data_IF_416901280190
#
_entry.id   IF_416901280190
#
_cell.length_a   1.000
_cell.length_b   1.000
_cell.length_c   1.000
_cell.angle_alpha   90.00
_cell.angle_beta   90.00
_cell.angle_gamma   90.00
#
_symmetry.space_group_name_H-M   'P 1'
#
loop_
_entity.id
_entity.type
_entity.pdbx_description
1 polymer ?
#
# COMPACT_ATOMS: atom_id res chain seq x y z
N UNK A 1 -1.05 11.42 -7.14
CA UNK A 1 -2.21 10.93 -7.25
C UNK A 1 -3.08 11.47 -7.43
N UNK A 2 -4.09 11.13 -8.41
CA UNK A 2 -5.54 11.95 -8.01
C UNK A 2 -7.02 11.43 -7.74
N UNK A 3 -7.35 12.31 -7.50
CA UNK A 3 -9.09 11.90 -6.82
C UNK A 3 -9.27 10.60 -7.92
N UNK A 4 -9.54 10.23 -8.98
CA UNK A 4 -10.15 9.57 -9.42
C UNK A 4 -8.82 8.34 -9.26
N UNK A 5 -7.72 8.06 -8.68
CA UNK A 5 -7.15 7.21 -8.39
C UNK A 5 -7.63 6.46 -6.84
N UNK A 6 -7.82 7.31 -5.99
CA UNK A 6 -8.49 7.03 -4.86
C UNK A 6 -9.53 6.35 -5.01
N UNK A 7 -10.50 7.33 -5.82
CA UNK A 7 -11.69 6.95 -5.93
C UNK A 7 -12.01 4.98 -6.35
N UNK A 8 -10.96 5.35 -7.37
CA UNK A 8 -10.36 3.66 -7.75
C UNK A 8 -10.02 2.39 -6.97
N UNK A 9 -8.95 2.78 -5.99
CA UNK A 9 -8.79 2.58 -4.62
C UNK A 9 -9.76 2.13 -3.85
N UNK A 10 -11.24 3.01 -3.51
CA UNK A 10 -11.89 2.61 -2.29
C UNK A 10 -13.07 1.44 -3.61
N UNK A 11 -13.02 1.86 -4.80
CA UNK A 11 -13.84 0.30 -5.17
C UNK A 11 -13.50 -0.96 -5.64
N UNK A 12 -12.19 -1.10 -4.96
CA UNK A 12 -11.28 -2.25 -4.99
C UNK A 12 -11.53 -2.45 -3.28
N UNK A 13 -11.61 -2.09 -2.43
CA UNK A 13 -11.61 -2.43 -1.21
C UNK A 13 -13.08 -2.76 -0.59
N UNK A 14 -13.16 -4.23 -0.98
CA UNK A 14 -14.36 -5.39 -0.06
C UNK A 14 -14.09 -6.19 1.24
N UNK A 15 -15.23 -5.85 1.85
CA UNK A 15 -15.06 -7.17 3.35
C UNK A 15 -14.46 -7.78 2.95
N UNK A 16 -15.12 -8.64 2.02
CA UNK A 16 -14.90 -9.72 1.49
C UNK A 16 -13.46 -9.77 0.53
N UNK A 17 -12.88 -10.99 0.71
CA UNK A 17 -11.60 -11.20 -0.31
C UNK A 17 -11.84 -11.61 -1.31
N UNK A 18 -11.04 -10.99 -2.12
CA UNK A 18 -11.66 -11.47 -4.04
C UNK A 18 -11.73 -13.04 -3.88
N UNK A 19 -12.98 -13.20 -4.48
CA UNK A 19 -13.37 -15.11 -4.97
C UNK A 19 -12.51 -15.17 -6.13
N UNK A 20 -11.37 -16.49 -6.02
CA UNK A 20 -10.79 -17.03 -6.70
C UNK A 20 -11.89 -18.14 -7.87
N UNK A 21 -12.04 -17.43 -8.58
CA UNK A 21 -13.14 -17.72 -10.26
C UNK A 21 -12.90 -19.06 -10.52
N UNK A 22 -11.33 -18.99 -10.41
CA UNK A 22 -10.34 -20.28 -11.73
C UNK A 22 -10.16 -21.22 -10.52
N UNK A 23 -10.45 -21.10 -9.62
CA UNK A 23 -9.25 -21.93 -8.38
C UNK A 23 -9.35 -23.90 -9.01
N UNK A 24 -10.18 -24.46 -10.06
CA UNK A 24 -9.99 -25.23 -10.33
C UNK A 24 -9.25 -25.40 -12.07
N UNK A 25 -9.14 -24.62 -12.09
CA UNK A 25 -8.58 -24.37 -13.99
C UNK A 25 -7.62 -23.64 -14.12
N UNK A 26 -6.57 -23.12 -13.23
CA UNK A 26 -5.59 -22.00 -13.81
C UNK A 26 -4.90 -22.20 -14.94
N UNK A 27 -4.95 -22.00 -16.19
CA UNK A 27 -3.87 -21.51 -17.48
C UNK A 27 -2.41 -21.10 -17.03
N UNK A 28 -1.36 -21.67 -17.33
CA UNK A 28 0.04 -21.07 -16.91
C UNK A 28 0.00 -19.69 -17.30
N UNK A 29 -0.08 -18.66 -16.15
CA UNK A 29 -0.10 -17.12 -15.95
C UNK A 29 1.68 -17.03 -16.35
N UNK A 30 2.14 -16.46 -17.80
CA UNK A 30 3.69 -15.79 -17.51
C UNK A 30 3.41 -14.82 -16.90
N UNK A 31 4.44 -14.85 -15.48
CA UNK A 31 4.44 -13.54 -15.06
C UNK A 31 5.47 -13.00 -15.11
N UNK A 32 5.08 -11.81 -15.62
CA UNK A 32 6.13 -10.91 -16.00
C UNK A 32 7.69 -10.86 -14.35
N UNK A 33 8.60 -10.49 -15.11
CA UNK A 33 10.05 -11.09 -14.14
C UNK A 33 9.94 -10.79 -12.95
N UNK A 34 8.96 -9.26 -12.76
CA UNK A 34 8.68 -8.65 -11.76
C UNK A 34 7.90 -9.22 -10.44
N UNK A 35 6.79 -10.08 -11.00
CA UNK A 35 6.01 -11.13 -9.91
C UNK A 35 6.67 -12.34 -9.91
N UNK A 36 7.84 -12.72 -10.14
CA UNK A 36 8.25 -14.17 -9.83
C UNK A 36 8.42 -14.75 -8.74
N UNK A 37 8.17 -13.45 -7.59
CA UNK A 37 8.42 -13.73 -6.27
C UNK A 37 7.32 -13.70 -5.69
N UNK A 38 5.68 -13.51 -6.04
CA UNK A 38 4.50 -12.90 -5.44
C UNK A 38 3.87 -14.75 -5.19
N UNK A 39 3.67 -14.93 -4.33
CA UNK A 39 2.98 -16.22 -3.41
C UNK A 39 1.35 -16.34 -4.49
N UNK A 40 1.59 -17.38 -5.04
CA UNK A 40 0.06 -17.73 -6.00
C UNK A 40 -1.29 -17.60 -5.10
N UNK A 41 -1.23 -17.90 -3.46
CA UNK A 41 -1.98 -18.13 -2.62
C UNK A 41 -2.45 -16.60 -2.15
N UNK A 42 -1.71 -15.65 -2.42
CA UNK A 42 -2.21 -14.12 -2.30
C UNK A 42 -2.78 -13.33 -3.55
N UNK A 43 -3.66 -12.55 -3.24
CA UNK A 43 -4.03 -11.65 -4.07
C UNK A 43 -2.97 -11.17 -5.20
N UNK A 44 -3.49 -11.01 -6.00
CA UNK A 44 -1.87 -10.71 -6.59
C UNK A 44 -1.71 -8.99 -6.36
N UNK A 45 -0.91 -7.67 -6.85
CA UNK A 45 -0.93 -6.18 -6.22
C UNK A 45 -2.07 -5.79 -7.51
N UNK A 46 -2.19 -4.51 -7.64
CA UNK A 46 -2.80 -3.69 -8.65
C UNK A 46 -2.16 -4.04 -9.80
N UNK A 47 -2.58 -3.79 -10.56
CA UNK A 47 -2.26 -3.83 -11.98
C UNK A 47 -1.93 -2.29 -12.43
N UNK A 48 -2.54 -1.19 -11.96
CA UNK A 48 -2.48 0.07 -12.05
C UNK A 48 -1.86 0.84 -11.58
N UNK A 49 -0.68 1.50 -12.26
CA UNK A 49 0.48 2.07 -12.50
C UNK A 49 -0.05 3.67 -11.54
N UNK A 50 0.96 3.83 -10.61
CA UNK A 50 0.77 5.05 -9.79
C UNK A 50 0.99 6.86 -10.42
N UNK A 51 0.03 7.58 -10.49
CA UNK A 51 0.54 8.67 -11.76
C UNK A 51 0.88 9.73 -10.32
N UNK A 52 1.86 10.25 -10.82
CA UNK A 52 2.31 11.48 -10.20
C UNK A 52 2.04 12.63 -11.07
N UNK A 53 1.07 12.83 -10.69
CA UNK A 53 0.49 14.00 -11.10
C UNK A 53 0.87 15.44 -9.86
N UNK A 54 1.21 16.35 -10.15
CA UNK A 54 1.62 17.23 -9.10
C UNK A 54 0.31 18.43 -8.47
N UNK A 55 -0.21 17.37 -7.59
CA UNK A 55 -1.99 17.88 -7.68
C UNK A 55 -1.78 18.84 -6.23
N UNK A 56 -0.58 18.99 -5.99
CA UNK A 56 -0.55 19.54 -4.54
C UNK A 56 -0.75 19.05 -3.54
N UNK A 57 -1.22 18.01 -3.24
CA UNK A 57 -1.14 17.06 -2.03
C UNK A 57 -0.14 16.83 -1.42
N UNK A 58 -0.20 16.63 -0.19
CA UNK A 58 0.22 16.26 1.05
C UNK A 58 0.52 14.96 1.31
N UNK A 59 1.90 14.43 1.34
CA UNK A 59 2.08 12.72 1.58
C UNK A 59 2.56 12.78 3.01
N UNK A 60 1.70 11.56 3.53
CA UNK A 60 1.24 10.76 4.61
C UNK A 60 2.61 9.48 4.33
N UNK A 61 3.54 9.61 5.65
CA UNK A 61 3.94 8.18 5.61
C UNK A 61 3.33 7.32 6.04
N UNK A 62 3.15 6.09 6.20
CA UNK A 62 1.84 4.95 6.66
C UNK A 62 2.93 4.03 7.13
N UNK A 63 3.26 3.45 8.56
CA UNK A 63 4.30 2.51 9.17
C UNK A 63 3.49 1.54 9.38
N UNK A 64 3.69 0.42 8.77
CA UNK A 64 3.43 -0.91 9.13
C UNK A 64 4.35 -1.93 9.44
N UNK A 65 5.03 -2.13 10.71
CA UNK A 65 5.56 -2.66 11.35
C UNK A 65 5.34 -4.28 11.89
N UNK A 66 4.48 -4.60 12.03
CA UNK A 66 3.32 -5.24 12.00
C UNK A 66 2.23 -5.63 10.97
N UNK A 67 2.39 -7.01 11.31
CA UNK A 67 0.57 -7.35 10.19
C UNK A 67 -0.11 -7.20 10.55
N UNK A 68 -1.21 -6.15 9.64
CA UNK A 68 -2.66 -5.76 10.59
C UNK A 68 -3.58 -6.76 10.62
N UNK A 69 -4.60 -6.92 11.49
CA UNK A 69 -5.54 -8.14 11.26
C UNK A 69 -6.60 -7.81 10.43
N UNK A 70 -6.82 -6.61 9.79
CA UNK A 70 -7.96 -6.23 8.69
C UNK A 70 -7.52 -5.33 8.32
N UNK A 71 -6.41 -5.38 7.02
CA UNK A 71 -5.66 -4.57 6.38
C UNK A 71 -7.02 -3.50 5.56
N UNK A 72 -7.81 -4.36 4.89
CA UNK A 72 -8.78 -3.60 4.38
C UNK A 72 -9.10 -2.85 4.49
N UNK A 73 -9.79 -2.95 5.94
CA UNK A 73 -10.13 -1.38 7.03
C UNK A 73 -9.58 -0.36 7.00
N UNK A 74 -8.06 -0.59 7.38
CA UNK A 74 -6.95 0.60 7.24
C UNK A 74 -7.17 0.98 6.01
N UNK A 75 -6.88 0.41 4.80
CA UNK A 75 -7.10 1.02 3.37
C UNK A 75 -8.22 1.61 3.24
N UNK A 76 -9.88 1.30 3.48
CA UNK A 76 -10.72 2.24 3.65
C UNK A 76 -10.65 3.35 4.09
N UNK A 77 -9.59 3.48 5.42
CA UNK A 77 -9.75 4.83 6.12
C UNK A 77 -8.89 5.73 5.50
N UNK A 78 -7.49 5.54 5.50
CA UNK A 78 -6.65 5.85 4.47
C UNK A 78 -6.93 6.27 3.09
N UNK A 79 -8.25 5.83 2.19
CA UNK A 79 -8.60 6.00 0.87
C UNK A 79 -9.46 7.04 1.08
N UNK A 80 -10.40 7.16 2.39
CA UNK A 80 -11.42 8.35 2.49
C UNK A 80 -10.52 9.29 2.83
N UNK A 81 -9.86 9.45 3.49
CA UNK A 81 -8.30 10.49 4.20
C UNK A 81 -8.14 11.12 3.18
N UNK A 82 -7.61 10.19 1.73
CA UNK A 82 -6.86 10.73 1.02
C UNK A 82 -8.05 11.49 -0.03
N UNK A 83 -9.23 10.97 -0.46
CA UNK A 83 -10.04 11.62 -0.98
C UNK A 83 -11.02 12.98 -0.26
N UNK A 84 -11.12 13.17 1.51
CA UNK A 84 -11.68 14.12 1.96
C UNK A 84 -10.39 15.10 1.98
N UNK A 85 -9.42 14.99 2.28
CA UNK A 85 -8.34 15.77 3.25
C UNK A 85 -7.41 16.26 2.30
N UNK A 86 -7.13 15.38 1.21
CA UNK A 86 -5.82 15.60 -0.15
C UNK A 86 -4.93 14.96 0.18
N UNK A 87 -5.21 14.08 0.96
CA UNK A 87 -3.70 13.58 1.63
C UNK A 87 -3.14 12.32 1.07
N UNK A 88 -1.83 11.75 0.59
CA UNK A 88 -1.45 10.96 -0.24
C UNK A 88 -0.71 10.36 1.19
N UNK A 89 -0.84 8.62 1.31
CA UNK A 89 -0.83 7.71 1.84
C UNK A 89 0.17 7.49 1.10
N UNK A 90 1.80 7.11 1.65
CA UNK A 90 2.96 6.42 1.26
C UNK A 90 3.21 5.14 2.44
N UNK A 91 2.65 4.10 2.02
CA UNK A 91 3.00 2.70 2.79
C UNK A 91 4.39 2.67 3.23
N UNK A 92 5.00 2.84 4.37
CA UNK A 92 6.83 2.56 4.77
C UNK A 92 6.02 0.87 5.49
N UNK A 93 7.13 0.08 4.98
CA UNK A 93 7.36 -1.44 5.64
C UNK A 93 8.26 -2.23 5.36
N UNK A 94 8.78 -3.07 6.09
CA UNK A 94 9.65 -4.39 6.44
C UNK A 94 9.35 -5.10 5.81
N UNK A 95 7.73 -5.63 5.86
CA UNK A 95 7.62 -6.81 5.28
C UNK A 95 7.30 -6.86 3.84
N UNK A 96 7.85 -7.93 3.32
CA UNK A 96 7.52 -8.55 1.52
C UNK A 96 6.25 -8.09 1.21
N UNK A 97 5.18 -8.45 2.07
CA UNK A 97 4.23 -7.91 1.24
C UNK A 97 3.05 -7.52 3.00
N UNK A 98 2.46 -6.64 2.98
CA UNK A 98 1.55 -5.59 3.85
C UNK A 98 0.01 -6.24 3.38
N UNK A 99 -0.14 -6.14 2.59
CA UNK A 99 -1.89 -6.54 1.68
C UNK A 99 -2.04 -5.01 1.77
N UNK A 100 -1.87 -4.40 1.39
CA UNK A 100 -2.13 -3.07 0.94
C UNK A 100 -1.63 -2.44 -0.68
N UNK A 101 -1.07 -3.98 -1.26
CA UNK A 101 -0.74 -3.36 -2.49
C UNK A 101 -1.43 -3.94 -3.71
N UNK A 102 -2.41 -4.99 -3.09
CA UNK A 102 -3.82 -5.17 -4.01
C UNK A 102 -5.07 -4.10 -3.93
N UNK A 103 -4.61 -3.25 -2.90
CA UNK A 103 -5.87 -1.99 -3.33
C UNK A 103 -4.78 -0.70 -4.47
N UNK A 104 -3.88 -1.01 -4.44
CA UNK A 104 -2.80 0.18 -5.19
C UNK A 104 -2.53 1.43 -4.95
N UNK A 105 -2.28 1.24 -3.16
CA UNK A 105 -1.34 2.01 -2.52
C UNK A 105 0.07 1.59 -3.19
N UNK A 106 0.65 2.67 -2.77
CA UNK A 106 2.28 3.32 -2.87
C UNK A 106 2.91 2.23 -1.66
N UNK A 107 3.85 1.33 -1.89
CA UNK A 107 4.38 0.57 -0.81
C UNK A 107 5.81 1.20 -0.59
N UNK A 108 6.49 1.74 -0.06
CA UNK A 108 8.69 1.86 0.39
C UNK A 108 9.03 0.51 1.00
N UNK A 109 9.53 -0.48 0.14
CA UNK A 109 10.16 -1.23 1.52
C UNK A 109 11.34 -1.00 1.99
N UNK A 110 11.14 -1.42 3.12
CA UNK A 110 12.77 -0.93 4.29
C UNK A 110 13.06 -2.43 3.75
N UNK A 111 14.58 -2.77 3.60
CA UNK A 111 15.18 -3.90 3.79
C UNK A 111 16.32 -4.23 4.60
N UNK A 112 15.88 -4.57 5.51
CA UNK A 112 16.96 -5.09 6.84
C UNK A 112 17.87 -5.73 6.40
N UNK A 113 18.94 -5.55 7.05
CA UNK A 113 20.77 -5.64 7.26
C UNK A 113 21.31 -5.42 7.98
N UNK A 114 23.00 -6.21 7.95
CA UNK A 114 24.32 -5.77 8.61
C UNK A 114 24.24 -4.03 8.41
N UNK A 115 24.25 -2.89 9.39
CA UNK A 115 24.18 -1.46 9.05
C UNK A 115 22.98 -0.96 8.68
N UNK A 116 22.07 -1.71 7.85
CA UNK A 116 20.51 -0.87 8.07
C UNK A 116 19.89 -0.28 9.23
N UNK A 117 19.72 1.02 8.63
CA UNK A 117 19.41 2.42 9.60
C UNK A 117 18.27 2.97 9.36
N UNK A 118 17.08 2.10 9.86
CA UNK A 118 15.67 2.25 9.58
C UNK A 118 15.07 4.31 10.20
N UNK A 119 16.21 4.65 10.37
CA UNK A 119 15.39 6.10 10.78
C UNK A 119 16.46 6.84 10.01
N UNK A 120 17.51 6.38 9.04
CA UNK A 120 17.96 7.01 8.55
C UNK A 120 16.97 7.17 6.99
N UNK A 121 16.75 5.49 6.22
CA UNK A 121 16.01 5.33 5.71
C UNK A 121 14.50 6.06 5.71
N UNK A 122 13.83 6.15 6.68
CA UNK A 122 12.56 7.16 6.52
C UNK A 122 12.84 8.44 6.79
N UNK A 123 14.13 9.38 7.15
CA UNK A 123 14.34 10.04 6.70
C UNK A 123 14.33 10.25 5.26
N UNK A 124 15.16 9.95 4.45
CA UNK A 124 15.49 9.65 2.88
C UNK A 124 13.72 9.86 2.43
N UNK A 125 13.23 9.10 2.57
CA UNK A 125 11.70 8.41 2.28
C UNK A 125 11.17 9.93 2.44
N UNK A 126 10.73 10.66 3.71
CA UNK A 126 10.76 11.34 4.26
C UNK A 126 11.48 12.65 3.40
N UNK A 127 11.96 13.05 2.78
CA UNK A 127 12.96 14.12 1.57
C UNK A 127 12.30 13.68 0.62
N UNK A 128 12.45 12.45 -0.06
CA UNK A 128 12.12 11.67 -1.10
C UNK A 128 10.64 12.12 -1.43
N UNK A 129 9.81 12.29 -1.03
CA UNK A 129 8.33 11.85 -1.20
C UNK A 129 7.29 13.26 -0.18
N UNK A 130 8.84 14.27 0.20
CA UNK A 130 8.25 15.48 0.79
C UNK A 130 7.34 15.25 2.16
N UNK A 131 7.16 13.84 2.88
CA UNK A 131 6.03 13.55 3.76
C UNK A 131 5.87 14.22 5.12
N UNK A 132 4.33 14.78 5.42
CA UNK A 132 4.72 15.58 6.28
C UNK A 132 5.00 15.19 7.29
N UNK A 133 4.33 13.93 7.78
CA UNK A 133 4.56 13.08 9.19
C UNK A 133 4.77 11.58 8.58
N UNK A 134 5.23 10.56 9.59
CA UNK A 134 4.84 9.01 10.01
C UNK A 134 4.09 8.75 10.88
N UNK A 135 3.01 7.97 10.82
CA UNK A 135 1.91 7.28 11.55
C UNK A 135 1.95 6.05 11.63
N UNK A 136 2.15 6.03 12.42
CA UNK A 136 2.25 4.31 13.08
C UNK A 136 0.30 3.37 12.53
N UNK A 137 0.00 2.29 11.44
CA UNK A 137 -0.56 1.65 10.96
C UNK A 137 -1.62 1.44 12.30
N UNK A 138 -1.60 1.06 13.73
CA UNK A 138 -2.45 0.95 14.51
C UNK A 138 -2.99 1.85 14.92
N UNK A 139 -1.87 3.12 14.90
CA UNK A 139 -3.28 3.89 15.23
C UNK A 139 -4.37 4.53 14.07
N UNK A 140 -4.20 4.58 13.14
CA UNK A 140 -5.24 4.17 12.22
C UNK A 140 -6.22 3.45 11.98
N UNK A 141 -5.74 2.33 12.64
CA UNK A 141 -6.33 1.33 12.80
C UNK A 141 -7.57 1.32 14.19
N UNK A 142 -7.09 2.10 15.12
CA UNK A 142 -7.92 2.08 16.62
C UNK A 142 -8.64 3.32 16.17
N UNK A 143 -8.42 4.16 15.20
CA UNK A 143 -9.36 5.73 14.68
C UNK A 143 -11.05 5.26 14.85
N UNK A 144 -11.67 4.92 15.57
CA UNK A 144 -13.08 4.21 14.93
C UNK A 144 -13.64 3.92 16.52
#
# INVERSE_FOLDING_TARGET
MTPDHWLSVLARITPAGPVDLDAGEAPSVRRGTGLGGWPSDLPPPSPRLWDREDTGATYLGIRIDAPLPDPARTALRLAAAALERGVTPIILTSHAQCGFERFGFRVERFVPGVGADRAAWEAEMTAFWSLALIIDATDVAALG
#
